data_IF_270194760666
#
_entry.id   IF_270194760666
#
_cell.length_a   1.000
_cell.length_b   1.000
_cell.length_c   1.000
_cell.angle_alpha   90.00
_cell.angle_beta   90.00
_cell.angle_gamma   90.00
#
_symmetry.space_group_name_H-M   'P 1'
#
loop_
_entity.id
_entity.type
_entity.pdbx_description
1 polymer ?
#
# COMPACT_ATOMS: atom_id res chain seq x y z
N UNK A 1 -13.64 -4.09 15.10
CA UNK A 1 -12.72 -3.41 16.10
C UNK A 1 -11.85 -3.72 17.18
N UNK A 2 -10.49 -3.82 16.79
CA UNK A 2 -9.81 -4.77 17.44
C UNK A 2 -8.06 -4.54 17.51
N UNK A 3 -7.86 -3.86 18.76
CA UNK A 3 -6.70 -3.74 19.66
C UNK A 3 -5.58 -3.16 18.80
N UNK A 4 -4.88 -2.03 18.28
CA UNK A 4 -4.42 -0.89 17.90
C UNK A 4 -3.60 -0.65 18.93
N UNK A 5 -4.34 -0.32 20.51
CA UNK A 5 -3.60 0.08 21.44
C UNK A 5 -2.61 -0.89 22.19
N UNK A 6 -2.21 -2.22 22.19
CA UNK A 6 -1.70 -3.14 22.58
C UNK A 6 -0.26 -2.94 21.91
N UNK A 7 0.53 -2.51 20.60
CA UNK A 7 1.50 -2.44 20.52
C UNK A 7 2.50 -1.53 21.05
N UNK A 8 3.47 -2.20 21.50
CA UNK A 8 4.66 -1.55 22.73
C UNK A 8 6.16 -1.55 21.69
N UNK A 9 6.89 -0.86 21.86
CA UNK A 9 8.52 -0.86 21.53
C UNK A 9 8.55 -2.24 21.82
N UNK A 10 8.64 -2.95 22.77
CA UNK A 10 9.01 -4.79 23.05
C UNK A 10 8.54 -5.89 22.44
N UNK A 11 6.98 -5.08 21.73
CA UNK A 11 6.17 -6.20 20.66
C UNK A 11 7.13 -7.02 19.47
N UNK A 12 6.92 -8.24 18.81
CA UNK A 12 7.86 -8.33 17.89
C UNK A 12 7.66 -7.84 16.74
N UNK A 13 8.22 -7.20 15.43
CA UNK A 13 7.86 -7.19 13.93
C UNK A 13 7.17 -8.18 13.30
N UNK A 14 6.85 -9.29 13.72
CA UNK A 14 5.84 -9.76 13.86
C UNK A 14 4.19 -9.03 13.70
N UNK A 15 4.08 -8.66 15.52
CA UNK A 15 2.75 -8.46 15.86
C UNK A 15 2.74 -6.70 15.33
N UNK A 16 3.87 -6.04 15.04
CA UNK A 16 4.14 -4.51 14.33
C UNK A 16 3.60 -4.71 13.54
N UNK A 17 3.87 -5.64 12.01
CA UNK A 17 3.75 -5.60 11.33
C UNK A 17 1.97 -6.29 10.54
N UNK A 18 1.34 -6.79 11.95
CA UNK A 18 -0.17 -7.34 11.54
C UNK A 18 -0.76 -6.30 11.74
N UNK A 19 -0.09 -5.14 12.88
CA UNK A 19 -1.05 -4.16 13.02
C UNK A 19 -0.96 -3.30 12.19
N UNK A 20 0.32 -2.83 12.03
CA UNK A 20 0.60 -2.14 11.04
C UNK A 20 1.40 -2.14 9.53
N UNK A 21 0.66 -3.01 8.70
CA UNK A 21 1.20 -3.64 7.23
C UNK A 21 1.74 -2.62 6.62
N UNK A 22 2.05 -0.93 6.77
CA UNK A 22 2.94 -0.41 5.93
C UNK A 22 4.29 -0.02 7.11
N UNK A 23 4.10 -0.73 8.27
CA UNK A 23 5.55 -0.17 9.06
C UNK A 23 6.46 -0.92 8.44
N UNK A 24 7.17 -1.27 7.67
CA UNK A 24 8.43 -1.85 6.91
C UNK A 24 8.54 -0.76 5.93
N UNK A 25 7.76 -0.36 5.16
CA UNK A 25 7.94 1.11 4.03
C UNK A 25 8.21 2.09 5.53
N UNK A 26 7.80 2.58 6.56
CA UNK A 26 7.92 3.47 7.20
C UNK A 26 9.54 3.11 7.77
N UNK A 27 9.81 2.27 8.08
CA UNK A 27 10.97 2.33 8.72
C UNK A 27 12.19 2.17 7.68
N UNK A 28 11.71 2.35 6.12
CA UNK A 28 12.96 1.94 5.13
C UNK A 28 13.00 3.54 5.19
N UNK A 29 11.84 4.04 4.49
CA UNK A 29 12.03 5.09 4.04
C UNK A 29 12.53 6.47 5.10
N UNK A 30 12.34 6.37 5.87
CA UNK A 30 13.06 7.12 6.90
C UNK A 30 14.35 6.75 7.60
N UNK A 31 14.68 5.68 7.47
CA UNK A 31 15.95 5.06 8.65
C UNK A 31 16.44 4.22 7.52
N UNK A 32 15.85 3.71 6.17
CA UNK A 32 16.83 2.86 5.76
C UNK A 32 16.98 1.30 6.28
N UNK A 33 15.89 0.71 7.21
CA UNK A 33 15.62 -0.62 7.63
C UNK A 33 14.64 -1.73 6.59
N UNK A 34 15.17 -2.39 5.97
CA UNK A 34 14.24 -3.06 5.31
C UNK A 34 13.72 -3.01 4.45
N UNK A 35 14.71 -2.79 3.66
CA UNK A 35 14.64 -2.38 1.84
C UNK A 35 14.40 -3.67 0.85
N UNK A 36 14.75 -4.67 1.59
CA UNK A 36 14.38 -6.06 1.57
C UNK A 36 13.80 -7.31 2.10
N UNK A 37 12.86 -8.10 1.74
CA UNK A 37 12.49 -8.86 2.56
C UNK A 37 13.01 -9.69 3.14
N UNK A 38 14.61 -9.63 3.72
CA UNK A 38 15.40 -10.32 4.13
C UNK A 38 16.57 -9.58 4.76
N UNK A 39 16.73 -7.99 4.51
CA UNK A 39 17.88 -7.64 5.03
C UNK A 39 17.50 -6.75 6.39
N UNK A 40 16.34 -6.63 6.77
CA UNK A 40 15.95 -5.54 8.02
C UNK A 40 15.95 -6.06 8.85
N UNK A 41 15.19 -6.58 9.18
CA UNK A 41 14.82 -7.58 10.62
C UNK A 41 14.12 -8.99 10.42
N UNK A 42 14.25 -9.95 11.50
CA UNK A 42 13.65 -10.99 11.38
C UNK A 42 12.17 -10.54 12.32
N UNK A 43 11.30 -11.34 12.29
CA UNK A 43 10.16 -10.94 12.48
C UNK A 43 9.67 -11.44 14.10
N UNK A 44 10.55 -12.25 14.63
CA UNK A 44 10.72 -12.97 16.28
C UNK A 44 11.19 -11.53 16.88
N UNK A 45 12.27 -10.55 16.06
CA UNK A 45 12.73 -9.72 16.81
C UNK A 45 11.76 -8.54 17.14
N UNK A 46 12.16 -7.61 18.60
CA UNK A 46 11.29 -6.88 18.86
C UNK A 46 11.48 -5.39 18.25
N UNK A 47 10.72 -4.36 18.05
CA UNK A 47 11.34 -2.97 17.31
C UNK A 47 11.98 -2.56 17.95
N UNK A 48 12.50 -2.92 19.44
CA UNK A 48 13.07 -2.07 20.51
C UNK A 48 14.28 -2.70 20.06
N UNK A 49 15.10 -4.19 19.39
CA UNK A 49 15.96 -4.81 19.44
C UNK A 49 16.45 -4.43 17.98
N UNK A 50 15.39 -4.37 17.05
CA UNK A 50 15.76 -3.45 15.06
C UNK A 50 16.42 -2.38 15.56
N UNK A 51 15.93 -1.55 16.53
CA UNK A 51 16.53 0.09 16.57
C UNK A 51 17.53 -0.12 17.23
N UNK A 52 17.77 -0.96 18.47
CA UNK A 52 19.14 -0.89 18.70
C UNK A 52 20.33 -1.09 18.07
N UNK A 53 20.45 -2.20 17.22
CA UNK A 53 20.93 -3.04 16.04
C UNK A 53 21.43 -1.79 14.84
N UNK A 54 20.69 -0.93 14.91
CA UNK A 54 20.49 0.32 13.78
C UNK A 54 20.82 1.70 14.46
N UNK A 55 21.50 1.42 15.37
CA UNK A 55 21.83 2.35 16.31
C UNK A 55 20.91 4.31 16.69
N UNK A 56 19.45 3.50 16.37
CA UNK A 56 18.41 4.36 16.72
C UNK A 56 18.36 4.35 18.43
N UNK A 57 18.52 5.05 19.18
CA UNK A 57 19.03 5.57 20.70
C UNK A 57 16.89 5.65 21.13
N UNK A 58 16.38 6.37 20.31
CA UNK A 58 14.83 6.54 20.89
C UNK A 58 13.57 5.96 19.61
N UNK A 59 13.46 4.97 20.59
CA UNK A 59 12.66 3.80 19.99
C UNK A 59 11.05 4.23 20.12
N UNK A 60 10.97 5.16 21.21
CA UNK A 60 9.01 6.07 21.25
C UNK A 60 9.02 6.98 19.68
N UNK A 61 10.48 7.56 19.37
CA UNK A 61 10.00 8.43 17.76
C UNK A 61 10.08 7.52 16.43
N UNK A 62 10.67 6.63 16.45
CA UNK A 62 10.56 4.91 15.85
C UNK A 62 9.09 4.85 16.13
N UNK A 63 8.52 4.57 16.73
CA UNK A 63 7.31 4.10 17.18
C UNK A 63 6.39 5.00 16.43
N UNK A 64 6.06 6.26 17.18
CA UNK A 64 5.20 7.18 16.39
C UNK A 64 5.44 7.74 14.88
N UNK A 65 6.65 7.73 14.45
CA UNK A 65 6.77 7.87 12.73
C UNK A 65 5.49 6.44 11.88
N UNK A 66 6.13 4.89 12.86
CA UNK A 66 5.04 4.55 11.92
C UNK A 66 3.80 4.25 12.06
N UNK A 67 3.46 4.91 13.28
CA UNK A 67 1.97 5.42 13.28
C UNK A 67 1.34 6.78 12.76
N UNK A 68 2.47 7.42 12.70
CA UNK A 68 1.92 8.50 11.60
C UNK A 68 1.89 8.26 10.19
N UNK A 69 3.05 7.72 9.80
CA UNK A 69 3.07 7.16 8.35
C UNK A 69 1.63 6.14 8.19
N UNK A 70 1.20 5.17 9.27
CA UNK A 70 -0.14 4.09 9.06
C UNK A 70 -1.08 5.71 8.84
N UNK A 71 -1.78 6.38 9.39
CA UNK A 71 -2.52 7.46 9.41
C UNK A 71 -2.35 8.27 8.19
N UNK A 72 -1.25 8.33 7.65
CA UNK A 72 -1.26 9.14 6.38
C UNK A 72 -1.70 7.88 4.85
N UNK A 73 -1.34 6.81 4.98
CA UNK A 73 -1.64 5.33 4.32
C UNK A 73 -3.07 5.25 4.45
N UNK A 74 -3.96 5.76 5.51
CA UNK A 74 -4.80 5.07 5.67
C UNK A 74 -6.19 5.96 4.95
N UNK A 75 -5.37 7.72 4.67
CA UNK A 75 -5.89 8.74 4.45
C UNK A 75 -6.19 8.42 2.70
N UNK A 76 -4.77 7.80 1.82
CA UNK A 76 -4.92 7.41 0.85
C UNK A 76 -5.95 5.81 0.40
N UNK A 77 -5.99 4.92 1.18
CA UNK A 77 -6.71 3.90 0.92
C UNK A 77 -8.37 4.13 0.83
N UNK A 78 -8.40 3.56 -0.44
CA UNK A 78 -10.26 3.57 -0.46
C UNK A 78 -11.07 1.86 -0.28
N UNK A 79 -11.65 2.21 -0.01
CA UNK A 79 -12.25 0.41 0.01
C UNK A 79 -13.07 -0.23 -0.70
N UNK A 80 -12.98 -0.82 -1.08
CA UNK A 80 -13.60 -1.88 -2.14
C UNK A 80 -15.07 -1.25 -3.02
N UNK A 81 -15.93 -1.45 -2.11
CA UNK A 81 -17.31 -1.15 -2.03
C UNK A 81 -17.31 0.32 -2.43
N UNK A 82 -16.42 0.98 -1.80
CA UNK A 82 -16.61 2.48 -1.64
C UNK A 82 -16.15 2.61 -3.22
N UNK A 83 -15.25 2.01 -3.83
CA UNK A 83 -14.78 2.20 -5.26
C UNK A 83 -15.68 2.11 -6.09
N UNK A 84 -16.19 0.85 -5.96
CA UNK A 84 -17.39 0.21 -6.90
C UNK A 84 -18.24 1.18 -7.11
N UNK A 85 -18.88 1.99 -5.90
CA UNK A 85 -20.19 2.87 -5.85
C UNK A 85 -19.43 4.50 -6.77
N UNK A 86 -17.83 4.77 -6.57
CA UNK A 86 -16.95 5.93 -7.43
C UNK A 86 -17.48 5.56 -8.70
N UNK A 87 -16.45 4.39 -9.00
CA UNK A 87 -17.12 3.83 -10.74
C UNK A 87 -18.30 4.06 -11.13
N UNK A 88 -19.28 3.60 -10.41
CA UNK A 88 -20.68 3.73 -10.86
C UNK A 88 -20.92 5.00 -11.14
N UNK A 89 -20.72 5.92 -10.50
CA UNK A 89 -20.65 7.51 -10.58
C UNK A 89 -19.70 8.08 -11.48
N UNK A 90 -18.68 8.10 -11.75
CA UNK A 90 -18.03 8.76 -12.31
C UNK A 90 -17.27 7.36 -13.07
N UNK A 91 -16.98 8.22 -14.56
CA UNK A 91 -16.27 7.03 -15.65
C UNK A 91 -15.09 7.50 -16.08
N UNK A 92 -14.75 9.05 -15.42
CA UNK A 92 -13.74 9.32 -15.69
C UNK A 92 -12.52 9.03 -15.07
N UNK A 93 -12.62 8.07 -13.59
CA UNK A 93 -11.85 7.93 -12.51
C UNK A 93 -10.60 6.25 -13.84
N UNK A 94 -9.72 6.83 -13.35
CA UNK A 94 -8.80 5.96 -14.04
C UNK A 94 -8.08 4.84 -12.67
N UNK A 95 -8.33 3.12 -12.95
CA UNK A 95 -7.39 2.05 -12.32
C UNK A 95 -6.55 1.64 -12.97
N UNK A 96 -4.70 1.82 -12.38
CA UNK A 96 -3.94 1.50 -12.31
C UNK A 96 -3.23 0.29 -11.91
N UNK A 97 -3.34 -0.91 -12.29
CA UNK A 97 -3.19 -2.10 -12.09
C UNK A 97 -1.51 -1.99 -12.02
N UNK A 98 -0.91 -2.46 -10.47
CA UNK A 98 0.44 -1.83 -10.74
C UNK A 98 1.35 -3.55 -10.60
N UNK A 99 1.24 -4.56 -10.82
CA UNK A 99 1.43 -6.10 -10.37
C UNK A 99 2.17 -6.33 -11.87
N UNK A 100 2.64 -7.80 -11.50
CA UNK A 100 3.16 -7.93 -12.99
C UNK A 100 1.92 -8.46 -14.41
N UNK A 101 2.52 -8.55 -15.87
CA UNK A 101 1.71 -8.76 -16.51
C UNK A 101 1.28 -10.07 -16.94
N UNK A 102 1.97 -11.32 -15.90
CA UNK A 102 0.63 -12.09 -16.09
C UNK A 102 -0.12 -12.15 -14.77
N UNK A 103 -0.13 -11.90 -13.93
CA UNK A 103 -0.85 -11.47 -12.99
C UNK A 103 -2.06 -10.61 -13.86
N UNK A 104 -2.12 -9.95 -14.28
CA UNK A 104 -2.56 -9.05 -15.05
C UNK A 104 -3.92 -9.79 -16.28
N UNK A 105 -3.03 -10.20 -16.81
CA UNK A 105 -3.40 -11.02 -18.33
C UNK A 105 -4.29 -12.14 -17.46
N UNK A 106 -3.82 -12.70 -16.19
CA UNK A 106 -4.97 -13.92 -15.47
C UNK A 106 -6.00 -13.61 -15.24
N UNK A 107 -5.85 -12.28 -14.34
CA UNK A 107 -7.17 -11.93 -13.88
C UNK A 107 -7.09 -10.09 -13.32
N UNK A 108 -7.71 -9.31 -13.31
CA UNK A 108 -7.65 -7.85 -13.46
C UNK A 108 -9.25 -7.00 -13.28
N UNK A 109 -9.37 -6.35 -12.50
CA UNK A 109 -10.35 -5.42 -12.47
C UNK A 109 -11.18 -4.41 -14.00
N UNK A 110 -12.50 -5.25 -14.73
CA UNK A 110 -12.24 -4.34 -15.75
C UNK A 110 -12.34 -2.82 -15.95
N UNK A 111 -11.87 -2.55 -17.05
CA UNK A 111 -11.40 -1.28 -17.06
C UNK A 111 -10.09 -0.74 -16.59
N UNK A 112 -9.35 -1.65 -15.87
CA UNK A 112 -8.15 -0.83 -15.60
C UNK A 112 -7.02 -1.47 -16.45
N UNK A 113 -6.15 -0.31 -16.49
CA UNK A 113 -4.70 -0.99 -17.25
C UNK A 113 -3.43 -1.50 -16.27
N UNK A 114 -2.74 -1.98 -16.95
CA UNK A 114 -1.13 -2.29 -16.42
C UNK A 114 -0.32 -1.26 -16.31
N UNK A 115 0.22 -0.80 -15.86
CA UNK A 115 0.99 0.03 -15.35
C UNK A 115 2.18 -0.42 -16.50
N UNK A 116 2.84 0.86 -17.29
CA UNK A 116 3.95 0.28 -18.06
C UNK A 116 4.51 1.95 -17.97
N UNK A 117 5.81 1.81 -18.66
CA UNK A 117 6.34 3.08 -18.64
C UNK A 117 5.26 4.48 -19.50
N UNK A 118 5.28 3.98 -20.91
CA UNK A 118 4.29 4.77 -21.91
C UNK A 118 3.24 5.03 -20.86
N UNK A 119 2.67 4.64 -19.93
CA UNK A 119 1.13 4.55 -19.59
C UNK A 119 1.20 5.21 -17.98
N UNK A 120 2.48 5.55 -17.43
CA UNK A 120 3.17 6.36 -16.51
C UNK A 120 3.19 7.63 -16.94
N UNK A 121 3.99 7.44 -17.69
CA UNK A 121 4.64 8.94 -18.66
C UNK A 121 3.22 9.88 -19.12
N UNK A 122 2.49 9.05 -19.80
CA UNK A 122 0.95 9.60 -19.98
C UNK A 122 0.23 10.06 -18.67
N UNK A 123 -0.12 9.82 -17.69
CA UNK A 123 -0.75 9.80 -16.59
C UNK A 123 0.20 11.32 -15.63
N UNK A 124 1.91 11.17 -15.75
CA UNK A 124 2.22 12.37 -15.31
C UNK A 124 2.50 13.63 -16.36
N UNK A 125 1.83 13.18 -17.27
CA UNK A 125 1.73 14.45 -18.59
C UNK A 125 0.36 15.11 -18.03
N UNK A 126 -0.46 14.43 -17.68
CA UNK A 126 -1.82 15.10 -17.66
C UNK A 126 -1.82 16.25 -16.27
N UNK A 127 -0.67 16.06 -15.80
CA UNK A 127 -0.19 16.97 -14.53
C UNK A 127 -0.74 16.95 -13.40
N UNK A 128 -1.26 17.95 -12.41
CA UNK A 128 -1.86 18.07 -11.36
C UNK A 128 -3.92 18.64 -11.31
N UNK A 129 -4.36 18.31 -12.67
CA UNK A 129 -5.63 18.79 -12.61
C UNK A 129 -6.39 17.12 -12.93
N UNK A 130 -5.68 16.01 -12.69
CA UNK A 130 -6.02 14.93 -13.42
C UNK A 130 -7.15 14.23 -12.67
N UNK A 131 -7.71 13.59 -13.47
CA UNK A 131 -8.88 12.66 -13.29
C UNK A 131 -8.38 11.46 -12.28
N UNK A 132 -9.06 11.48 -11.17
CA UNK A 132 -9.43 10.73 -10.40
C UNK A 132 -8.63 9.31 -10.38
N UNK A 133 -6.47 8.62 -9.82
CA UNK A 133 -6.42 7.70 -10.31
C UNK A 133 -6.56 7.16 -9.32
N UNK A 134 -6.72 5.49 -9.19
CA UNK A 134 -6.96 4.35 -8.20
C UNK A 134 -5.99 3.40 -8.36
N UNK A 135 -4.89 3.18 -7.40
CA UNK A 135 -4.01 2.06 -7.76
C UNK A 135 -4.63 0.67 -7.12
N UNK A 136 -4.09 -0.07 -7.90
CA UNK A 136 -4.57 -1.38 -7.86
C UNK A 136 -3.17 -2.41 -7.49
N UNK A 137 -2.99 -3.60 -6.45
CA UNK A 137 -2.06 -4.53 -6.38
C UNK A 137 -2.74 -5.71 -6.10
N UNK A 138 -2.33 -6.82 -5.39
CA UNK A 138 -2.32 -8.09 -5.29
C UNK A 138 -3.17 -7.94 -3.80
N UNK A 139 -2.81 -7.33 -3.04
CA UNK A 139 -2.71 -7.11 -1.15
C UNK A 139 -2.99 -5.52 -0.68
N UNK A 140 -2.61 -4.86 -1.52
CA UNK A 140 -2.57 -3.62 -0.98
C UNK A 140 -0.86 -3.06 -0.11
N UNK A 141 -0.09 -4.03 -0.25
CA UNK A 141 1.23 -3.43 -0.24
C UNK A 141 1.99 -2.68 -0.71
N UNK A 142 1.80 -3.16 -2.33
CA UNK A 142 3.40 -2.40 -3.13
C UNK A 142 2.18 -0.99 -3.98
N UNK A 143 0.90 -1.15 -3.94
CA UNK A 143 -0.23 -0.19 -4.52
C UNK A 143 0.54 1.33 -3.15
N UNK A 144 0.36 1.56 -2.38
CA UNK A 144 0.79 2.71 -1.76
C UNK A 144 2.32 3.16 -1.90
N UNK A 145 3.10 2.65 -2.21
CA UNK A 145 3.71 3.07 -3.07
C UNK A 145 4.23 3.57 -4.10
N UNK A 146 3.46 3.29 -5.20
CA UNK A 146 3.42 3.51 -6.31
C UNK A 146 2.19 4.78 -6.08
N UNK A 147 1.47 4.79 -5.37
CA UNK A 147 0.40 5.96 -4.86
C UNK A 147 1.03 7.44 -4.65
N UNK A 148 2.51 6.95 -3.18
CA UNK A 148 2.66 8.06 -3.12
C UNK A 148 4.09 8.89 -3.87
N UNK A 149 4.45 7.78 -4.93
CA UNK A 149 5.08 8.14 -6.41
C UNK A 149 4.35 9.49 -7.14
N UNK A 150 3.29 8.72 -7.54
CA UNK A 150 2.41 9.79 -8.06
C UNK A 150 2.12 10.69 -7.13
N UNK A 151 1.70 10.70 -6.03
CA UNK A 151 1.32 12.26 -5.22
C UNK A 151 3.16 13.13 -4.82
N UNK A 152 3.81 12.32 -5.10
CA UNK A 152 5.18 13.23 -5.14
C UNK A 152 5.57 13.90 -6.31
N UNK A 153 4.95 13.55 -7.52
CA UNK A 153 4.93 14.28 -8.85
C UNK A 153 3.87 15.03 -8.69
N UNK A 154 3.21 15.29 -8.05
CA UNK A 154 2.06 16.59 -7.97
C UNK A 154 0.69 16.30 -8.30
N UNK A 155 0.52 14.66 -8.23
CA UNK A 155 -1.01 14.18 -8.25
C UNK A 155 -1.91 14.14 -6.89
N UNK A 156 -2.49 14.95 -6.80
CA UNK A 156 -3.38 15.27 -5.26
C UNK A 156 -4.41 14.40 -5.14
N UNK A 157 -5.45 13.45 -6.47
CA UNK A 157 -6.02 12.92 -6.63
C UNK A 157 -5.91 11.25 -6.58
N UNK A 158 -5.08 10.97 -5.98
CA UNK A 158 -4.72 9.36 -6.28
C UNK A 158 -4.73 8.43 -4.72
N UNK A 159 -5.38 7.17 -5.06
CA UNK A 159 -5.84 5.98 -3.80
C UNK A 159 -5.65 5.09 -4.41
N UNK A 160 -5.35 4.64 -3.37
CA UNK A 160 -4.97 3.10 -3.72
C UNK A 160 -6.03 2.14 -3.01
N UNK A 161 -6.37 1.09 -3.64
CA UNK A 161 -7.61 -0.16 -2.96
C UNK A 161 -6.81 -1.00 -1.94
N UNK A 162 -7.85 -0.19 -1.05
CA UNK A 162 -7.61 -1.39 0.39
C UNK A 162 -7.69 -3.20 -0.56
N UNK A 163 -6.55 -3.74 0.31
CA UNK A 163 -6.52 -5.00 0.09
C UNK A 163 -6.27 -5.76 -1.19
N UNK A 164 -6.28 -4.89 -2.57
CA UNK A 164 -5.64 -4.91 -3.63
C UNK A 164 -7.10 -5.63 -4.02
N UNK A 165 -6.66 -6.13 -5.67
CA UNK A 165 -7.78 -7.01 -6.19
C UNK A 165 -8.28 -8.16 -5.11
N UNK A 166 -7.37 -8.67 -4.16
CA UNK A 166 -7.89 -10.26 -3.63
C UNK A 166 -8.85 -9.48 -2.94
N UNK A 167 -9.26 -8.20 -1.86
CA UNK A 167 -10.21 -7.79 -1.55
C UNK A 167 -11.28 -7.19 -2.35
N UNK A 168 -11.23 -6.93 -3.62
CA UNK A 168 -12.27 -6.46 -4.69
C UNK A 168 -12.81 -8.05 -4.87
N UNK A 169 -11.77 -9.11 -5.14
CA UNK A 169 -12.71 -10.23 -5.67
C UNK A 169 -13.81 -10.88 -4.53
N UNK A 170 -13.39 -10.80 -3.21
CA UNK A 170 -14.30 -11.00 -2.06
C UNK A 170 -15.25 -10.04 -1.68
N UNK A 171 -15.05 -8.61 -1.67
CA UNK A 171 -16.26 -7.72 -1.59
C UNK A 171 -17.03 -7.43 -2.40
N UNK A 172 -16.53 -7.51 -3.29
CA UNK A 172 -17.67 -6.59 -4.73
C UNK A 172 -17.95 -7.89 -6.23
N UNK A 173 -16.58 -8.20 -6.73
CA UNK A 173 -16.83 -9.15 -7.34
C UNK A 173 -16.29 -11.01 -7.03
N UNK A 174 -17.31 -11.17 -6.74
CA UNK A 174 -16.92 -12.83 -6.32
C UNK A 174 -16.57 -13.74 -7.78
N UNK A 175 -16.92 -13.43 -9.21
CA UNK A 175 -16.37 -14.29 -10.17
C UNK A 175 -15.12 -14.05 -10.29
N UNK A 176 -14.26 -12.81 -10.20
CA UNK A 176 -12.83 -12.60 -10.45
C UNK A 176 -12.12 -14.21 -9.23
N UNK A 177 -11.20 -14.58 -10.11
CA UNK A 177 -10.82 -15.54 -9.20
C UNK A 177 -9.99 -15.46 -8.28
N UNK A 178 -9.34 -15.75 -7.29
CA UNK A 178 -8.48 -15.35 -6.52
C UNK A 178 -7.12 -16.11 -6.87
N UNK A 179 -5.87 -16.07 -6.06
CA UNK A 179 -4.63 -16.60 -6.09
C UNK A 179 -4.27 -15.79 -4.92
N UNK A 180 -3.06 -17.24 -4.85
CA UNK A 180 -2.08 -16.80 -4.04
C UNK A 180 -0.31 -16.65 -4.78
N UNK A 181 0.32 -15.38 -4.04
CA UNK A 181 1.85 -15.84 -4.99
C UNK A 181 2.32 -16.96 -3.84
N UNK A 182 3.26 -17.44 -4.36
CA UNK A 182 3.87 -18.58 -3.72
C UNK A 182 4.92 -18.03 -3.10
#
# INVERSE_FOLDING_TARGET
>A
MAMIDTIYPQSTMREVLEAYPGAQRALFRRYHIGGCNQCGFQQTETLEQVCQRNGLSNVNEVWEHIKSSHDQDAKILIEPKELAEWLARDKTIRLLDVRSREEYEAVHIEGSVLMSQPTMQEILAEGTNTRPLVIIDHQGGQGLDAAAYFMGHGLSRVRCLRGGIDAWSQEVDSKLPRYRLG
#
